data_IF_621263242630
#
_entry.id   IF_621263242630
#
_cell.length_a   1.000
_cell.length_b   1.000
_cell.length_c   1.000
_cell.angle_alpha   90.00
_cell.angle_beta   90.00
_cell.angle_gamma   90.00
#
_symmetry.space_group_name_H-M   'P 1'
#
loop_
_entity.id
_entity.type
_entity.pdbx_description
1 polymer ?
#
# COMPACT_ATOMS: atom_id res chain seq x y z
N UNK A 1 34.76 -12.68 29.86
CA UNK A 1 33.91 -12.80 28.85
C UNK A 1 31.99 -11.51 28.76
N UNK A 2 32.61 -10.88 28.82
CA UNK A 2 31.69 -9.86 30.00
C UNK A 2 30.23 -10.06 28.69
N UNK A 3 28.62 -10.23 29.33
CA UNK A 3 27.90 -10.69 28.57
C UNK A 3 27.77 -8.96 27.79
N UNK A 4 26.66 -8.93 26.58
CA UNK A 4 26.64 -7.93 26.01
C UNK A 4 24.99 -6.86 26.94
N UNK A 5 24.98 -5.39 26.85
CA UNK A 5 23.53 -5.17 28.07
C UNK A 5 22.39 -5.30 27.57
N UNK A 6 21.51 -5.73 28.30
CA UNK A 6 20.14 -5.70 27.89
C UNK A 6 19.60 -4.58 26.70
N UNK A 7 19.37 -5.26 25.50
CA UNK A 7 18.80 -4.29 24.33
C UNK A 7 17.74 -2.87 25.20
N UNK A 8 18.16 -1.47 24.90
CA UNK A 8 17.02 -0.85 25.36
C UNK A 8 16.44 -0.48 24.12
N UNK A 9 15.22 -1.21 24.72
CA UNK A 9 13.98 -0.45 23.47
C UNK A 9 13.57 1.02 23.89
N UNK A 10 14.29 2.05 22.99
CA UNK A 10 14.36 3.06 23.11
C UNK A 10 12.86 3.71 22.72
N UNK A 11 11.55 4.01 23.46
CA UNK A 11 10.49 4.74 23.10
C UNK A 11 10.40 5.00 21.43
N UNK A 12 9.76 4.59 20.78
CA UNK A 12 9.97 5.46 19.31
C UNK A 12 9.32 6.66 19.82
N UNK A 13 9.21 7.76 19.40
CA UNK A 13 8.44 9.41 19.67
C UNK A 13 7.98 9.37 18.29
N UNK A 14 7.57 8.45 17.53
CA UNK A 14 6.97 8.82 16.50
C UNK A 14 5.47 9.06 16.86
N UNK A 15 4.99 10.42 16.43
CA UNK A 15 3.80 10.70 16.70
C UNK A 15 2.90 9.94 16.12
N UNK A 16 1.90 9.21 17.31
CA UNK A 16 0.59 8.55 16.07
C UNK A 16 0.34 8.98 14.40
N UNK A 17 0.74 8.06 13.59
CA UNK A 17 0.31 8.26 12.40
C UNK A 17 -1.10 8.31 12.01
N UNK A 18 -1.83 7.67 13.02
CA UNK A 18 -3.54 7.90 12.51
C UNK A 18 -4.27 8.95 12.76
N UNK A 19 -5.47 9.14 12.52
CA UNK A 19 -6.40 9.70 13.10
C UNK A 19 -6.65 8.94 14.63
N UNK A 20 -7.19 10.23 15.03
CA UNK A 20 -8.22 9.86 16.47
C UNK A 20 -9.21 8.48 16.40
N UNK A 21 -9.64 7.50 17.15
CA UNK A 21 -10.43 6.42 16.50
C UNK A 21 -11.72 6.89 17.37
N UNK A 22 -12.82 6.67 16.86
CA UNK A 22 -14.00 6.64 17.85
C UNK A 22 -14.12 6.02 19.14
N UNK A 23 -14.24 6.91 19.84
CA UNK A 23 -14.35 6.55 21.56
C UNK A 23 -15.56 5.17 21.56
N UNK A 24 -16.72 4.62 20.19
CA UNK A 24 -17.34 3.83 20.35
C UNK A 24 -17.57 2.95 19.30
N UNK A 25 -17.12 1.87 19.01
CA UNK A 25 -17.12 1.34 17.77
C UNK A 25 -18.50 1.46 16.77
N UNK A 26 -18.56 1.20 15.37
CA UNK A 26 -19.63 1.02 14.84
C UNK A 26 -20.70 -0.10 15.63
N UNK A 27 -22.02 -0.15 15.84
CA UNK A 27 -22.65 -1.44 15.97
C UNK A 27 -22.91 -2.31 14.74
N UNK A 28 -22.54 -3.58 15.04
CA UNK A 28 -22.38 -4.90 14.08
C UNK A 28 -24.13 -4.52 13.49
N UNK A 29 -24.00 -4.83 12.38
CA UNK A 29 -24.96 -4.74 11.69
C UNK A 29 -25.88 -3.67 11.18
N UNK A 30 -25.20 -2.48 11.62
CA UNK A 30 -25.85 -1.18 11.79
C UNK A 30 -25.92 -0.67 10.80
N UNK A 31 -26.38 0.22 10.56
CA UNK A 31 -26.97 1.32 9.55
C UNK A 31 -25.54 1.85 8.67
N UNK A 32 -24.71 2.88 10.02
CA UNK A 32 -23.30 2.82 9.83
C UNK A 32 -22.56 2.05 9.57
N UNK A 33 -22.71 1.11 9.92
CA UNK A 33 -21.45 0.04 9.07
C UNK A 33 -21.54 -0.59 7.73
N UNK A 34 -22.90 -0.37 7.63
CA UNK A 34 -23.41 -1.01 6.03
C UNK A 34 -22.81 0.07 5.28
N UNK A 35 -23.40 1.48 5.39
CA UNK A 35 -23.18 2.86 5.14
C UNK A 35 -20.81 2.26 5.15
N UNK A 36 -20.56 1.96 6.12
CA UNK A 36 -18.67 2.36 5.84
C UNK A 36 -18.58 1.14 4.67
N UNK A 37 -19.25 0.38 5.03
CA UNK A 37 -18.60 -1.41 3.92
C UNK A 37 -19.07 -0.68 2.55
N UNK A 38 -20.16 0.17 2.18
CA UNK A 38 -20.17 0.02 0.77
C UNK A 38 -19.68 1.51 0.41
N UNK A 39 -18.86 2.21 1.06
CA UNK A 39 -17.94 3.32 1.04
C UNK A 39 -16.89 2.35 0.34
N UNK A 40 -16.20 1.78 1.49
CA UNK A 40 -14.90 1.43 1.37
C UNK A 40 -14.83 0.74 0.22
N UNK A 41 -15.88 -0.21 0.00
CA UNK A 41 -15.71 -1.37 -0.97
C UNK A 41 -15.96 -0.32 -2.73
N UNK A 42 -16.44 0.52 -2.61
CA UNK A 42 -16.78 1.60 -3.90
C UNK A 42 -15.01 2.23 -3.98
N UNK A 43 -14.21 3.19 -2.56
CA UNK A 43 -12.86 3.48 -2.95
C UNK A 43 -12.36 2.83 -3.38
N UNK A 44 -12.56 1.30 -2.96
CA UNK A 44 -10.96 0.14 -2.93
C UNK A 44 -10.87 -0.43 -4.59
N UNK A 45 -12.37 -0.25 -4.81
CA UNK A 45 -12.54 -0.43 -6.44
C UNK A 45 -12.14 0.63 -7.13
N UNK A 46 -12.24 1.95 -6.69
CA UNK A 46 -11.70 3.07 -7.55
C UNK A 46 -10.46 3.23 -7.66
N UNK A 47 -9.75 2.95 -6.48
CA UNK A 47 -8.29 2.93 -6.44
C UNK A 47 -7.82 1.36 -7.38
N UNK A 48 -8.40 0.27 -7.17
CA UNK A 48 -7.77 -1.13 -8.44
C UNK A 48 -8.21 -0.34 -9.60
N UNK A 49 -9.48 0.18 -9.80
CA UNK A 49 -9.91 0.51 -11.76
C UNK A 49 -8.97 1.75 -12.01
N UNK A 50 -8.31 2.42 -10.89
CA UNK A 50 -7.14 3.82 -11.83
C UNK A 50 -6.16 3.11 -11.58
N UNK A 51 -5.47 2.10 -10.63
CA UNK A 51 -4.13 1.29 -11.00
C UNK A 51 -4.06 0.64 -12.41
N UNK A 52 -4.97 0.16 -12.55
CA UNK A 52 -5.28 -0.70 -13.73
C UNK A 52 -5.25 0.42 -15.41
N UNK A 53 -6.01 2.03 -15.02
CA UNK A 53 -5.66 2.35 -16.06
C UNK A 53 -5.23 3.30 -16.16
N UNK A 54 -3.93 2.61 -15.51
CA UNK A 54 -2.36 3.76 -15.06
C UNK A 54 -2.40 4.49 -16.87
N UNK A 55 -2.17 6.17 -16.12
CA UNK A 55 -1.90 6.82 -17.43
C UNK A 55 -0.11 7.09 -17.37
N UNK A 56 0.25 5.87 -18.02
CA UNK A 56 1.48 6.17 -18.50
C UNK A 56 2.82 6.11 -19.78
N UNK A 57 2.86 7.46 -19.81
CA UNK A 57 3.90 8.12 -21.27
C UNK A 57 5.15 8.51 -21.18
N UNK A 58 5.94 7.35 -21.02
CA UNK A 58 7.32 6.88 -20.78
C UNK A 58 7.79 6.49 -21.24
N UNK A 59 7.58 5.20 -22.08
CA UNK A 59 8.06 4.04 -22.71
C UNK A 59 7.72 3.49 -23.83
N UNK A 60 6.98 4.14 -24.63
CA UNK A 60 6.25 3.59 -26.05
C UNK A 60 5.70 2.50 -26.13
N UNK A 61 4.52 1.93 -25.10
CA UNK A 61 3.30 0.98 -24.92
C UNK A 61 2.57 1.09 -24.24
N UNK A 62 1.18 1.90 -23.88
CA UNK A 62 0.05 1.85 -23.99
C UNK A 62 -0.09 2.00 -24.96
N UNK A 63 -1.03 0.60 -24.95
CA UNK A 63 -1.80 -0.12 -26.31
C UNK A 63 -2.90 0.92 -26.19
N UNK A 64 -3.70 1.21 -27.24
CA UNK A 64 -4.88 1.73 -27.29
C UNK A 64 -5.85 1.12 -26.55
N UNK A 65 -6.46 1.44 -25.67
CA UNK A 65 -7.83 1.50 -25.21
C UNK A 65 -8.52 3.24 -25.06
N UNK A 66 -8.33 3.55 -25.56
CA UNK A 66 -9.47 4.64 -25.82
C UNK A 66 -10.59 4.64 -26.15
N UNK A 67 -10.97 3.93 -24.62
CA UNK A 67 -12.28 3.47 -24.74
C UNK A 67 -13.07 4.95 -24.78
N UNK A 68 -13.85 5.15 -26.09
CA UNK A 68 -14.64 6.14 -25.90
C UNK A 68 -16.11 4.93 -24.90
N UNK A 69 -15.80 5.11 -23.97
CA UNK A 69 -17.11 4.51 -22.64
C UNK A 69 -17.39 6.01 -21.99
N UNK A 70 -17.67 6.88 -22.16
CA UNK A 70 -18.51 7.82 -21.78
C UNK A 70 -19.52 7.17 -20.91
N UNK A 71 -19.00 6.25 -20.39
CA UNK A 71 -19.69 5.37 -19.39
C UNK A 71 -20.37 6.27 -18.46
N UNK A 72 -21.38 7.11 -18.26
CA UNK A 72 -22.06 7.84 -17.17
C UNK A 72 -21.65 7.39 -15.58
N UNK A 73 -20.59 6.95 -15.04
CA UNK A 73 -20.13 6.31 -13.79
C UNK A 73 -19.86 7.33 -13.12
N UNK A 74 -20.36 8.13 -11.95
CA UNK A 74 -19.54 9.47 -11.34
C UNK A 74 -18.16 8.52 -10.93
N UNK A 75 -17.13 9.07 -11.16
CA UNK A 75 -15.93 8.13 -10.00
C UNK A 75 -14.67 7.68 -11.06
N UNK A 76 -15.17 7.22 -12.15
CA UNK A 76 -14.20 6.56 -13.37
C UNK A 76 -13.59 7.60 -13.84
N UNK A 77 -12.40 8.24 -13.26
CA UNK A 77 -11.54 9.53 -13.54
C UNK A 77 -10.15 8.87 -14.51
N UNK A 78 -9.49 9.96 -15.02
CA UNK A 78 -7.83 9.21 -15.58
C UNK A 78 -7.51 8.20 -14.52
N UNK A 79 -6.69 6.96 -14.74
CA UNK A 79 -5.49 6.08 -13.92
C UNK A 79 -4.84 6.95 -13.55
N UNK A 80 -3.86 7.08 -12.74
CA UNK A 80 -2.81 6.87 -11.78
C UNK A 80 -1.79 6.96 -12.45
N UNK A 81 -0.73 8.63 -12.09
CA UNK A 81 0.66 9.03 -13.04
C UNK A 81 1.78 8.27 -12.35
N UNK A 82 1.47 8.14 -11.21
CA UNK A 82 2.71 8.04 -10.21
C UNK A 82 1.51 7.22 -8.79
N UNK A 83 3.01 5.79 -8.49
CA UNK A 83 2.31 5.05 -7.34
C UNK A 83 1.65 5.67 -6.03
N UNK A 84 3.04 7.22 -6.19
CA UNK A 84 2.31 8.40 -4.88
C UNK A 84 0.45 8.57 -4.73
N UNK A 85 0.13 8.23 -5.99
CA UNK A 85 -0.86 9.41 -5.94
C UNK A 85 -2.15 8.07 -5.53
N UNK A 86 -1.73 6.49 -6.03
CA UNK A 86 -2.46 5.78 -5.17
C UNK A 86 -2.23 5.09 -3.59
N UNK A 87 -0.71 5.54 -3.41
CA UNK A 87 -0.74 5.15 -1.62
C UNK A 87 -1.63 6.42 -1.22
N UNK A 88 -1.43 7.84 -1.77
CA UNK A 88 -2.11 8.42 -1.26
C UNK A 88 -3.49 8.10 -0.72
N UNK A 89 -4.34 7.84 -1.68
CA UNK A 89 -5.65 7.59 -2.12
C UNK A 89 -6.08 6.21 -0.84
N UNK A 90 -4.93 5.48 -0.76
CA UNK A 90 -4.89 4.43 0.41
C UNK A 90 -4.58 4.68 1.78
N UNK A 91 -3.84 5.85 2.17
CA UNK A 91 -4.32 6.08 3.16
C UNK A 91 -4.89 7.02 3.56
N UNK A 92 -5.81 7.79 2.79
CA UNK A 92 -7.20 8.42 3.50
C UNK A 92 -8.21 6.92 3.50
N UNK A 93 -8.10 5.71 2.66
CA UNK A 93 -8.62 4.42 3.16
C UNK A 93 -8.41 4.01 4.32
N UNK A 94 -6.99 3.86 4.86
CA UNK A 94 -6.52 3.63 6.09
C UNK A 94 -7.44 4.32 7.10
N UNK A 95 -7.50 5.81 6.79
CA UNK A 95 -7.89 6.73 7.90
C UNK A 95 -9.10 6.81 8.30
N UNK A 96 -9.87 6.36 7.37
CA UNK A 96 -11.19 6.00 7.28
C UNK A 96 -11.67 4.29 8.00
N UNK A 97 -10.81 3.74 7.46
CA UNK A 97 -11.23 2.56 8.40
C UNK A 97 -10.63 2.77 9.67
N UNK A 98 -9.25 3.38 10.37
CA UNK A 98 -9.30 3.57 11.40
C UNK A 98 -10.06 4.05 12.38
N UNK A 99 -10.69 4.81 12.03
CA UNK A 99 -11.09 6.24 12.58
C UNK A 99 -12.89 5.01 12.83
N UNK A 100 -13.12 4.21 12.32
CA UNK A 100 -14.72 3.48 12.87
C UNK A 100 -14.34 3.02 14.08
N UNK A 101 -13.31 2.56 14.38
CA UNK A 101 -13.12 1.85 15.41
C UNK A 101 -13.83 0.59 16.21
N UNK A 102 -14.10 -0.21 14.88
CA UNK A 102 -14.53 -1.47 14.97
C UNK A 102 -13.56 -2.46 14.52
N UNK A 103 -13.19 -3.24 15.23
CA UNK A 103 -11.95 -4.14 15.10
C UNK A 103 -12.23 -5.35 14.07
N UNK A 104 -13.89 -5.68 14.27
CA UNK A 104 -14.36 -6.40 13.21
C UNK A 104 -14.02 -5.86 12.01
N UNK A 105 -14.75 -4.58 11.73
CA UNK A 105 -13.69 -3.73 9.87
C UNK A 105 -12.39 -3.53 9.49
N UNK A 106 -12.23 -2.91 10.90
CA UNK A 106 -10.46 -2.39 10.30
C UNK A 106 -9.94 -4.04 10.39
N UNK A 107 -9.46 -5.17 10.75
CA UNK A 107 -8.83 -6.32 10.46
C UNK A 107 -8.86 -6.66 9.03
N UNK A 108 -9.93 -7.20 8.59
CA UNK A 108 -10.53 -7.43 6.85
C UNK A 108 -10.08 -5.93 6.22
N UNK A 109 -10.41 -5.29 6.26
CA UNK A 109 -10.14 -3.42 5.55
C UNK A 109 -8.63 -3.75 5.53
N UNK A 110 -8.41 -3.37 6.24
CA UNK A 110 -6.54 -3.21 6.53
C UNK A 110 -5.75 -4.10 5.60
N UNK A 111 -6.15 -5.89 5.81
CA UNK A 111 -5.59 -6.52 5.40
C UNK A 111 -5.83 -6.66 3.41
N UNK A 112 -6.89 -6.12 3.12
CA UNK A 112 -7.37 -5.65 2.09
C UNK A 112 -6.38 -4.59 1.38
N UNK A 113 -6.54 -3.18 1.89
CA UNK A 113 -5.67 -2.42 1.64
C UNK A 113 -4.21 -2.63 1.27
N UNK A 114 -3.54 -3.76 2.22
CA UNK A 114 -2.63 -4.43 1.94
C UNK A 114 -2.44 -4.96 0.56
N UNK A 115 -3.32 -6.27 0.35
CA UNK A 115 -3.52 -7.00 -1.20
C UNK A 115 -3.23 -5.60 -2.20
N UNK A 116 -4.21 -4.80 -1.68
CA UNK A 116 -4.18 -4.16 -3.01
C UNK A 116 -3.18 -3.01 -3.24
N UNK A 117 -2.20 -2.71 -1.77
CA UNK A 117 -0.68 -2.32 -2.23
C UNK A 117 0.16 -3.14 -2.82
N UNK A 118 0.24 -4.21 -2.48
CA UNK A 118 0.81 -5.65 -3.29
C UNK A 118 1.24 -5.82 -4.43
N UNK A 119 -0.79 -5.88 -4.76
CA UNK A 119 -0.56 -6.15 -6.36
C UNK A 119 -0.55 -4.64 -7.42
N UNK A 120 -0.59 -3.68 -6.72
CA UNK A 120 -0.49 -2.16 -7.34
C UNK A 120 0.66 -2.06 -7.82
N UNK A 121 1.41 -1.76 -6.93
CA UNK A 121 2.99 -1.00 -6.46
C UNK A 121 3.88 -1.84 -7.52
N UNK A 122 3.86 -3.18 -7.92
CA UNK A 122 4.65 -3.85 -9.04
C UNK A 122 4.13 -3.14 -10.75
N UNK A 123 2.95 -2.46 -10.78
CA UNK A 123 2.37 -2.17 -11.76
C UNK A 123 3.12 -0.96 -12.14
N UNK A 124 3.93 0.02 -11.69
CA UNK A 124 4.48 1.17 -11.78
C UNK A 124 6.14 0.91 -11.74
N UNK A 125 6.69 1.47 -12.89
CA UNK A 125 8.19 1.79 -13.09
C UNK A 125 8.56 2.68 -12.28
N UNK A 126 9.79 1.97 -11.85
CA UNK A 126 10.60 3.02 -11.10
C UNK A 126 10.09 4.05 -9.37
N UNK A 127 9.37 3.20 -8.78
CA UNK A 127 8.46 4.61 -7.58
C UNK A 127 9.49 4.72 -6.74
N UNK A 128 10.72 5.10 -7.16
CA UNK A 128 12.09 5.59 -6.05
C UNK A 128 12.70 6.46 -7.20
N UNK A 129 12.26 6.90 -8.28
CA UNK A 129 12.98 7.72 -8.84
C UNK A 129 12.57 9.39 -8.86
N UNK A 130 11.38 9.06 -7.90
CA UNK A 130 10.87 10.83 -7.24
C UNK A 130 10.90 9.95 -5.80
N UNK A 131 11.92 10.74 -4.88
CA UNK A 131 11.75 10.94 -3.64
C UNK A 131 10.62 11.26 -2.86
N UNK A 132 9.40 11.61 -3.77
CA UNK A 132 8.20 11.96 -2.94
C UNK A 132 7.04 10.73 -2.93
N UNK A 133 7.62 9.20 -3.65
CA UNK A 133 6.97 8.66 -3.78
C UNK A 133 7.54 7.73 -3.30
N UNK A 134 8.70 7.34 -2.63
CA UNK A 134 9.27 6.68 -1.62
C UNK A 134 8.77 6.95 -0.18
N UNK A 135 8.61 8.23 0.32
CA UNK A 135 7.87 8.99 0.75
C UNK A 135 6.60 8.35 1.92
N UNK A 136 5.63 8.01 0.31
CA UNK A 136 4.53 8.20 0.54
C UNK A 136 3.88 6.68 0.89
N UNK A 137 5.16 6.64 -0.06
CA UNK A 137 5.32 4.33 0.43
C UNK A 137 5.36 4.12 1.77
N UNK A 138 6.24 4.84 2.21
CA UNK A 138 6.88 4.21 3.86
C UNK A 138 5.69 5.37 5.00
N UNK A 139 4.71 6.31 4.39
CA UNK A 139 3.94 7.10 5.31
C UNK A 139 2.55 6.03 5.37
N UNK A 140 2.22 5.39 4.34
CA UNK A 140 1.48 4.15 4.41
C UNK A 140 1.53 3.22 4.96
N UNK A 141 3.08 2.53 4.94
CA UNK A 141 3.52 1.47 5.81
C UNK A 141 3.49 1.56 6.96
N UNK A 142 3.70 2.51 7.46
CA UNK A 142 3.62 3.27 9.19
C UNK A 142 2.67 3.23 9.98
N UNK A 143 1.88 3.94 9.04
CA UNK A 143 -0.19 3.56 9.21
C UNK A 143 -0.41 2.30 9.52
N UNK A 144 -0.23 1.38 8.77
CA UNK A 144 -0.78 -0.19 8.72
C UNK A 144 0.46 -0.64 9.69
N UNK A 145 1.53 -0.62 9.61
CA UNK A 145 2.12 -1.29 11.07
C UNK A 145 1.91 -0.63 12.25
N UNK A 146 1.16 0.49 12.47
CA UNK A 146 0.69 1.27 13.72
C UNK A 146 -0.35 0.62 13.98
N UNK A 147 -1.83 0.65 12.79
CA UNK A 147 -3.05 -0.04 13.02
C UNK A 147 -2.79 -1.49 13.54
N UNK A 148 -1.97 -2.51 12.41
CA UNK A 148 -2.09 -3.69 13.04
C UNK A 148 -1.21 -4.02 14.10
N UNK A 149 -0.40 -3.75 14.80
CA UNK A 149 0.38 -3.39 16.12
C UNK A 149 -0.92 -3.29 16.88
N UNK A 150 -1.69 -2.18 16.68
CA UNK A 150 -2.64 -1.64 18.00
C UNK A 150 -3.51 -2.31 17.96
N UNK A 151 -4.16 -3.39 16.97
CA UNK A 151 -5.16 -4.23 16.50
C UNK A 151 -4.66 -5.40 17.16
N UNK A 152 -3.33 -6.01 17.01
CA UNK A 152 -2.98 -6.98 17.58
C UNK A 152 -2.47 -7.21 19.11
N UNK A 153 -2.53 -6.21 19.87
CA UNK A 153 -2.68 -5.28 21.29
C UNK A 153 -3.46 -5.49 21.87
N UNK A 154 -4.52 -4.73 20.88
CA UNK A 154 -5.95 -4.37 21.61
C UNK A 154 -5.33 -3.15 22.70
N UNK A 155 -3.81 -2.59 22.10
CA UNK A 155 -4.11 -1.39 22.73
C UNK A 155 -3.31 -0.23 22.22
N UNK A 156 -3.33 1.10 22.08
CA UNK A 156 -2.62 2.33 21.51
C UNK A 156 -1.60 2.11 21.90
N UNK A 157 -0.54 1.73 20.92
CA UNK A 157 1.50 1.45 21.09
C UNK A 157 1.93 2.56 22.21
N UNK A 158 1.45 3.28 21.71
CA UNK A 158 2.21 4.76 22.54
C UNK A 158 1.84 5.14 23.86
N UNK A 159 0.77 5.15 24.03
CA UNK A 159 -0.31 5.43 25.47
C UNK A 159 -0.56 4.50 26.04
N UNK A 160 -0.54 3.01 25.44
CA UNK A 160 -0.80 1.33 26.21
C UNK A 160 -2.04 1.69 27.05
N UNK A 161 -3.18 2.52 25.98
CA UNK A 161 -4.23 2.35 26.18
C UNK A 161 -5.23 1.53 25.69
N UNK A 162 -6.48 1.22 26.38
CA UNK A 162 -7.48 0.11 25.25
C UNK A 162 -8.03 0.26 24.57
N UNK A 163 -8.23 -0.19 23.22
CA UNK A 163 -8.40 0.64 21.90
C UNK A 163 -9.73 0.25 22.21
N UNK A 164 -10.71 0.88 21.16
CA UNK A 164 -12.40 0.68 21.31
C UNK A 164 -12.62 -0.45 20.96
N UNK A 165 -13.29 -1.31 21.62
CA UNK A 165 -13.68 -2.00 20.91
C UNK A 165 -13.14 -3.98 21.44
N UNK A 166 -12.22 -3.52 22.27
CA UNK A 166 -11.06 -4.11 22.93
C UNK A 166 -11.20 -4.55 24.78
N UNK A 167 -11.92 -3.43 24.83
CA UNK A 167 -12.30 -3.34 26.47
C UNK A 167 -13.11 -3.82 27.59
N UNK A 168 -13.74 -5.25 26.28
CA UNK A 168 -13.95 -6.69 27.31
C UNK A 168 -12.90 -8.10 27.42
N UNK A 169 -12.07 -7.50 26.89
CA UNK A 169 -10.65 -8.68 26.85
C UNK A 169 -10.77 -9.65 25.40
N UNK A 170 -11.29 -8.64 24.89
CA UNK A 170 -11.16 -9.50 23.12
C UNK A 170 -10.04 -9.34 22.87
N UNK A 171 -9.53 -10.55 21.67
CA UNK A 171 -8.42 -10.21 20.94
C UNK A 171 -8.61 -10.59 19.47
N UNK A 172 -7.62 -9.96 18.77
CA UNK A 172 -7.32 -10.69 17.71
C UNK A 172 -7.61 -12.56 17.40
N UNK A 173 -7.89 -13.23 16.58
CA UNK A 173 -7.89 -14.95 16.25
C UNK A 173 -6.48 -14.83 16.16
N UNK A 174 -6.47 -16.51 16.77
CA UNK A 174 -4.94 -17.02 15.70
C UNK A 174 -5.03 -16.76 14.58
N UNK A 175 -5.70 -17.24 13.79
CA UNK A 175 -6.13 -17.12 12.38
C UNK A 175 -6.08 -15.90 11.86
N UNK A 176 -6.24 -14.43 12.33
CA UNK A 176 -6.22 -13.33 12.29
C UNK A 176 -4.43 -13.18 12.07
N UNK A 177 -4.37 -13.13 13.30
CA UNK A 177 -2.66 -13.23 13.84
C UNK A 177 -1.61 -13.79 12.52
N UNK A 178 -1.86 -14.56 12.33
CA UNK A 178 -0.89 -15.57 10.89
C UNK A 178 -1.10 -14.84 9.72
N UNK A 179 -2.48 -14.08 9.26
CA UNK A 179 -2.90 -13.49 8.56
C UNK A 179 -2.59 -12.16 8.36
N UNK A 180 -2.40 -11.37 9.13
CA UNK A 180 -1.70 -9.69 9.64
C UNK A 180 -0.36 -10.37 9.20
N UNK A 181 0.35 -11.14 10.41
CA UNK A 181 1.87 -11.47 9.57
C UNK A 181 2.23 -11.89 8.39
N UNK A 182 2.04 -12.54 7.73
CA UNK A 182 2.03 -13.26 6.57
C UNK A 182 1.68 -11.92 5.61
N UNK A 183 0.80 -11.11 5.59
CA UNK A 183 0.56 -9.86 4.33
C UNK A 183 1.66 -8.78 5.08
N UNK A 184 2.01 -8.58 6.02
CA UNK A 184 2.53 -7.72 6.62
C UNK A 184 4.17 -7.75 5.91
N UNK A 185 5.09 -9.09 6.05
CA UNK A 185 6.24 -9.67 5.71
C UNK A 185 6.13 -9.70 4.40
N UNK A 186 5.06 -9.41 3.80
CA UNK A 186 4.46 -9.88 2.01
C UNK A 186 4.82 -8.47 1.65
N UNK A 187 4.15 -7.40 2.05
CA UNK A 187 4.47 -6.14 2.22
C UNK A 187 5.49 -5.23 2.07
N UNK A 188 6.13 -5.70 2.76
CA UNK A 188 7.41 -5.45 3.30
C UNK A 188 8.90 -5.80 1.78
N UNK A 189 8.38 -6.98 1.84
CA UNK A 189 9.08 -7.84 0.48
C UNK A 189 8.75 -7.09 -0.70
N UNK A 190 7.79 -7.11 -0.68
CA UNK A 190 7.04 -6.50 -2.36
C UNK A 190 8.09 -4.88 -2.49
N UNK A 191 7.50 -3.77 -1.19
CA UNK A 191 7.58 -2.80 -0.94
C UNK A 191 9.68 -2.65 -1.59
N UNK A 192 10.06 -3.36 -0.77
CA UNK A 192 12.03 -3.57 -0.69
C UNK A 192 12.54 -3.73 -2.44
N UNK A 193 11.61 -4.63 -2.53
CA UNK A 193 11.97 -5.26 -4.45
C UNK A 193 11.77 -4.06 -5.38
N UNK A 194 10.56 -3.41 -4.92
CA UNK A 194 9.85 -2.25 -5.63
C UNK A 194 11.52 -1.03 -5.79
N UNK A 195 11.67 -0.76 -4.45
CA UNK A 195 12.86 -0.06 -4.38
C UNK A 195 13.96 -0.05 -4.71
N UNK A 196 14.45 -1.64 -4.73
CA UNK A 196 15.97 -2.23 -5.22
C UNK A 196 16.19 -2.57 -6.55
N UNK A 197 14.53 -2.39 -7.23
CA UNK A 197 14.95 -2.58 -9.04
C UNK A 197 15.33 -1.12 -9.64
N UNK A 198 15.93 -0.10 -8.84
CA UNK A 198 16.44 0.81 -9.75
C UNK A 198 17.75 0.55 -10.30
N UNK A 199 18.36 -0.83 -9.72
CA UNK A 199 19.87 -1.12 -11.06
C UNK A 199 19.87 -1.79 -11.80
N UNK A 200 18.73 -1.99 -12.46
CA UNK A 200 18.87 -2.98 -13.59
C UNK A 200 18.08 -2.40 -15.24
N UNK A 201 17.62 -1.52 -14.78
CA UNK A 201 17.28 -0.89 -16.58
C UNK A 201 18.29 0.09 -17.40
N UNK A 202 19.37 -0.11 -17.05
CA UNK A 202 20.57 0.71 -17.39
C UNK A 202 21.64 0.12 -18.23
N UNK A 203 21.73 -0.74 -18.69
CA UNK A 203 22.95 -1.37 -18.89
C UNK A 203 22.36 -2.48 -20.06
N UNK A 204 21.58 -2.68 -21.55
CA UNK A 204 23.05 -3.21 -22.68
C UNK A 204 21.98 -2.24 -23.99
N UNK A 205 22.13 -1.44 -24.09
CA UNK A 205 22.52 -0.30 -25.23
C UNK A 205 23.68 0.14 -26.22
N UNK A 206 24.35 -0.43 -27.07
CA UNK A 206 25.02 0.01 -28.03
C UNK A 206 26.64 -0.39 -27.89
N UNK A 207 27.13 -1.40 -28.64
CA UNK A 207 28.42 -1.68 -28.78
C UNK A 207 28.55 -1.79 -30.17
N UNK A 208 27.89 -1.31 -31.12
CA UNK A 208 28.10 -0.90 -32.91
C UNK A 208 30.21 -1.11 -32.88
N UNK A 209 30.43 -1.98 -33.44
CA UNK A 209 31.56 -1.73 -34.15
C UNK A 209 31.01 -2.60 -35.76
N UNK A 210 30.54 -1.77 -37.01
CA UNK A 210 31.38 -1.76 -38.45
C UNK A 210 32.84 -2.79 -38.40
N UNK A 211 32.44 -3.65 -39.75
CA UNK A 211 33.47 -3.73 -40.20
C UNK A 211 32.96 -3.91 -41.17
N UNK A 212 33.39 -2.70 -41.82
CA UNK A 212 33.36 -2.36 -43.59
C UNK A 212 34.36 -3.28 -44.83
N UNK A 213 34.31 -4.33 -44.88
CA UNK A 213 35.04 -4.44 -45.84
C UNK A 213 34.22 -5.39 -47.41
N UNK A 214 34.12 -4.85 -48.17
CA UNK A 214 33.26 -4.75 -49.56
C UNK A 214 34.99 -4.54 -50.60
N UNK A 215 35.84 -5.35 -50.90
CA UNK A 215 36.00 -5.48 -52.59
C UNK A 215 36.24 -6.80 -52.85
N UNK A 216 35.91 -7.00 -53.95
CA UNK A 216 36.01 -7.81 -55.53
C UNK A 216 36.78 -8.81 -55.71
N UNK A 217 36.30 -9.69 -56.68
CA UNK A 217 36.07 -9.88 -58.08
C UNK A 217 36.16 -10.86 -58.01
N UNK A 218 35.09 -11.19 -59.84
CA UNK A 218 34.69 -12.57 -60.37
C UNK A 218 36.30 -12.90 -60.84
N UNK A 219 35.96 -14.33 -60.81
CA UNK A 219 36.12 -14.86 -62.68
C UNK A 219 36.01 -16.65 -62.06
#
# INVERSE_FOLDING_TARGET
IPTPPASSIAPSTHPNPLPQPRKHPLRPGGPKESELISYLDRVLDAVRYKVRHKSWDGAGRRSAQKDKDKGNGEGKGEGYKAFSEAAKDLEGVVDVIWVSGSPNLQTPYLLTVCSVLVDSLPLFTHPSSNPNSSHTIFSLIDKLDFAFSSLLTGRDPDTNTPLPGFEDGRSVSSTERVRIKSTVERVRVVVLRALDNEGEDGDDGDGMREVSEGSGEEA
#
